data_IF_678478710446
#
_entry.id   IF_678478710446
#
_cell.length_a   1.000
_cell.length_b   1.000
_cell.length_c   1.000
_cell.angle_alpha   90.00
_cell.angle_beta   90.00
_cell.angle_gamma   90.00
#
_symmetry.space_group_name_H-M   'P 1'
#
loop_
_entity.id
_entity.type
_entity.pdbx_description
1 polymer ?
#
# COMPACT_ATOMS: atom_id res chain seq x y z
N UNK A 1 12.74 6.12 -4.95
CA UNK A 1 12.65 4.38 -4.37
C UNK A 1 12.46 4.01 -5.61
N UNK A 2 13.61 3.26 -6.27
CA UNK A 2 13.86 2.90 -7.92
C UNK A 2 14.59 1.65 -7.75
N UNK A 3 14.00 0.56 -6.70
CA UNK A 3 14.55 -0.51 -6.12
C UNK A 3 12.99 -1.32 -7.24
N UNK A 4 13.35 -2.27 -8.70
CA UNK A 4 12.34 -3.04 -8.75
C UNK A 4 11.95 -3.91 -7.81
N UNK A 5 10.34 -3.79 -8.01
CA UNK A 5 9.93 -5.04 -6.80
C UNK A 5 10.63 -6.46 -7.40
N UNK A 6 11.83 -7.35 -6.72
CA UNK A 6 11.58 -8.57 -6.40
C UNK A 6 10.65 -9.61 -7.04
N UNK A 7 11.53 -10.35 -8.47
CA UNK A 7 10.60 -11.40 -9.15
C UNK A 7 9.23 -10.46 -9.73
N UNK A 8 9.44 -9.29 -10.30
CA UNK A 8 8.05 -8.56 -11.02
C UNK A 8 8.36 -8.58 -12.77
N UNK A 9 9.76 -9.56 -13.09
CA UNK A 9 9.47 -9.75 -14.33
C UNK A 9 8.81 -10.71 -14.48
N UNK A 10 8.40 -12.28 -13.76
CA UNK A 10 8.00 -13.45 -13.82
C UNK A 10 6.50 -13.27 -14.55
N UNK A 11 5.91 -12.01 -13.73
CA UNK A 11 4.60 -11.76 -14.66
C UNK A 11 4.73 -11.30 -16.25
N UNK A 12 5.66 -10.32 -16.60
CA UNK A 12 6.38 -9.80 -17.89
C UNK A 12 6.65 -11.17 -18.39
N UNK A 13 7.58 -12.03 -18.11
CA UNK A 13 7.82 -12.86 -19.20
C UNK A 13 6.87 -14.23 -19.41
N UNK A 14 5.32 -14.29 -18.35
CA UNK A 14 4.38 -14.77 -18.31
C UNK A 14 3.48 -13.76 -19.23
N UNK A 15 3.03 -13.06 -19.33
CA UNK A 15 2.38 -11.90 -20.65
C UNK A 15 3.45 -12.34 -21.86
N UNK A 16 4.40 -12.07 -22.32
CA UNK A 16 5.27 -12.40 -23.56
C UNK A 16 5.00 -13.48 -23.66
N UNK A 17 5.09 -14.44 -23.20
CA UNK A 17 4.74 -16.29 -23.48
C UNK A 17 3.44 -16.63 -23.87
N UNK A 18 2.50 -15.83 -23.04
CA UNK A 18 1.41 -15.83 -23.56
C UNK A 18 0.81 -15.75 -25.06
N UNK A 19 1.03 -14.11 -25.07
CA UNK A 19 0.97 -13.87 -26.58
C UNK A 19 1.70 -14.44 -28.01
N UNK A 20 3.03 -15.02 -27.06
CA UNK A 20 3.64 -15.85 -28.07
C UNK A 20 3.64 -17.21 -28.45
N UNK A 21 2.88 -17.78 -27.45
CA UNK A 21 1.96 -18.84 -27.48
C UNK A 21 1.06 -18.99 -27.63
N UNK A 22 0.02 -17.64 -28.61
CA UNK A 22 -1.32 -17.43 -28.86
C UNK A 22 -2.26 -18.10 -28.07
N UNK A 23 -1.76 -18.49 -26.50
CA UNK A 23 -2.80 -18.19 -25.50
C UNK A 23 -4.56 -17.52 -25.86
N UNK A 24 -5.44 -18.39 -25.68
CA UNK A 24 -6.69 -17.87 -26.16
C UNK A 24 -6.78 -16.21 -25.40
N UNK A 25 -7.36 -15.48 -25.84
CA UNK A 25 -7.50 -14.43 -25.10
C UNK A 25 -8.38 -14.25 -24.03
N UNK A 26 -9.20 -15.08 -24.11
CA UNK A 26 -10.42 -15.46 -22.75
C UNK A 26 -9.55 -16.25 -21.53
N UNK A 27 -9.07 -17.06 -21.81
CA UNK A 27 -8.23 -17.67 -20.90
C UNK A 27 -6.97 -16.77 -20.35
N UNK A 28 -6.69 -15.90 -20.59
CA UNK A 28 -5.37 -14.59 -20.77
C UNK A 28 -6.35 -14.00 -19.83
N UNK A 29 -7.36 -13.43 -20.13
CA UNK A 29 -8.53 -12.29 -19.04
C UNK A 29 -8.65 -13.01 -18.10
N UNK A 30 -9.18 -14.49 -17.94
CA UNK A 30 -9.39 -15.04 -16.42
C UNK A 30 -7.76 -15.23 -15.49
N UNK A 31 -6.67 -15.58 -16.11
CA UNK A 31 -5.57 -15.75 -15.60
C UNK A 31 -5.32 -14.40 -14.68
N UNK A 32 -5.78 -13.35 -15.73
CA UNK A 32 -5.82 -11.74 -14.71
C UNK A 32 -6.41 -11.69 -13.94
N UNK A 33 -6.93 -12.08 -13.53
CA UNK A 33 -8.59 -11.73 -12.33
C UNK A 33 -8.42 -13.16 -11.49
N UNK A 34 -8.14 -14.11 -11.65
CA UNK A 34 -8.83 -15.43 -11.11
C UNK A 34 -8.49 -16.78 -11.55
N UNK A 35 -6.60 -16.85 -11.69
CA UNK A 35 -5.65 -17.91 -11.86
C UNK A 35 -5.23 -18.74 -10.58
N UNK A 36 -5.80 -18.48 -9.49
CA UNK A 36 -6.01 -19.18 -8.14
C UNK A 36 -7.03 -20.08 -8.30
N UNK A 37 -8.09 -19.57 -9.08
CA UNK A 37 -9.42 -20.24 -9.27
C UNK A 37 -9.30 -21.42 -10.39
N UNK A 38 -8.23 -21.25 -11.06
CA UNK A 38 -8.52 -22.09 -12.45
C UNK A 38 -7.65 -23.49 -12.11
N UNK A 39 -8.69 -24.48 -12.82
CA UNK A 39 -7.79 -25.72 -12.42
C UNK A 39 -7.11 -26.06 -13.07
N UNK A 40 -6.28 -25.48 -14.21
CA UNK A 40 -4.78 -25.33 -14.69
C UNK A 40 -4.04 -24.11 -13.50
N UNK A 41 -3.24 -24.74 -13.19
CA UNK A 41 -2.32 -23.91 -12.31
C UNK A 41 -1.38 -22.72 -13.23
N UNK A 42 -0.76 -23.07 -14.65
CA UNK A 42 -0.13 -22.70 -15.41
C UNK A 42 -0.35 -21.29 -15.93
N UNK A 43 -1.33 -20.58 -15.46
CA UNK A 43 -1.64 -19.36 -15.86
C UNK A 43 -1.45 -18.60 -14.59
N UNK A 44 -0.70 -18.99 -13.46
CA UNK A 44 -0.70 -18.65 -11.82
C UNK A 44 0.03 -16.85 -11.67
N UNK A 45 0.89 -16.89 -12.43
CA UNK A 45 1.49 -15.54 -12.82
C UNK A 45 1.01 -14.49 -13.34
N UNK A 46 -0.23 -14.67 -14.26
CA UNK A 46 -0.95 -14.03 -14.67
C UNK A 46 -1.44 -12.66 -13.88
N UNK A 47 -1.62 -13.46 -12.39
CA UNK A 47 -2.27 -12.40 -11.53
C UNK A 47 -1.11 -11.36 -10.89
N UNK A 48 -0.06 -11.33 -11.35
CA UNK A 48 1.01 -9.90 -11.61
C UNK A 48 0.34 -8.86 -11.48
N UNK A 49 -0.70 -8.64 -12.47
CA UNK A 49 -1.86 -7.92 -13.03
C UNK A 49 -2.32 -6.96 -11.43
N UNK A 50 -2.84 -7.33 -10.63
CA UNK A 50 -3.16 -7.26 -9.43
C UNK A 50 -2.25 -7.46 -8.07
N UNK A 51 -1.32 -8.25 -8.08
CA UNK A 51 -0.33 -8.78 -7.26
C UNK A 51 0.90 -7.59 -7.09
N UNK A 52 1.40 -7.13 -8.44
CA UNK A 52 2.26 -6.20 -8.27
C UNK A 52 1.78 -4.41 -7.63
N UNK A 53 0.70 -4.29 -7.42
CA UNK A 53 0.60 -3.51 -7.12
C UNK A 53 -0.82 -3.70 -5.72
N UNK A 54 -0.15 -4.31 -4.63
CA UNK A 54 -0.97 -4.28 -3.70
C UNK A 54 -1.94 -3.06 -2.82
N UNK A 55 -1.16 -1.70 -3.03
CA UNK A 55 -1.60 -0.73 -2.31
C UNK A 55 -3.23 0.09 -3.30
N UNK A 56 -2.99 -0.20 -5.02
CA UNK A 56 -3.78 0.59 -5.37
C UNK A 56 -5.19 -0.50 -5.55
N UNK A 57 -5.77 -0.61 -4.86
CA UNK A 57 -7.00 -1.47 -4.60
C UNK A 57 -8.59 -0.86 -5.52
N UNK A 58 -8.23 0.52 -5.22
CA UNK A 58 -9.51 1.36 -5.86
C UNK A 58 -9.42 1.67 -7.20
N UNK A 59 -7.89 1.28 -7.96
CA UNK A 59 -7.86 1.59 -9.37
C UNK A 59 -7.68 0.42 -9.91
N UNK A 60 -8.24 -0.88 -9.23
CA UNK A 60 -8.57 -1.88 -9.74
C UNK A 60 -9.98 -1.77 -11.13
N UNK A 61 -10.86 -1.93 -10.33
CA UNK A 61 -11.60 -1.51 -10.88
C UNK A 61 -11.66 -0.72 -12.28
N UNK A 62 -11.56 0.44 -12.17
CA UNK A 62 -10.68 1.47 -13.84
C UNK A 62 -9.82 0.56 -14.65
N UNK A 63 -8.60 -0.12 -14.05
CA UNK A 63 -8.14 -0.99 -14.88
C UNK A 63 -8.37 -2.14 -15.04
N UNK A 64 -9.76 -2.61 -14.70
CA UNK A 64 -10.58 -3.98 -15.06
C UNK A 64 -11.65 -3.57 -15.95
N UNK A 65 -12.48 -2.29 -15.80
CA UNK A 65 -13.18 -1.97 -16.54
C UNK A 65 -12.88 -1.23 -18.08
N UNK A 66 -11.88 -0.49 -18.05
CA UNK A 66 -11.51 0.34 -19.04
C UNK A 66 -10.92 -0.70 -20.07
N UNK A 67 -9.82 -1.73 -19.14
CA UNK A 67 -9.02 -2.67 -19.68
C UNK A 67 -10.00 -3.47 -20.56
N UNK A 68 -10.36 -4.13 -20.17
CA UNK A 68 -11.32 -5.30 -20.82
C UNK A 68 -12.70 -5.05 -21.08
N UNK A 69 -13.60 -3.77 -20.59
CA UNK A 69 -14.46 -3.78 -20.92
C UNK A 69 -14.44 -2.24 -22.27
N UNK A 70 -13.81 -1.61 -21.76
CA UNK A 70 -13.83 -0.51 -22.96
C UNK A 70 -14.72 0.92 -21.85
N UNK A 71 -15.12 0.37 -20.30
CA UNK A 71 -15.92 1.74 -19.71
C UNK A 71 -15.46 2.22 -19.02
N UNK A 72 -15.25 3.35 -18.81
CA UNK A 72 -15.17 4.51 -17.68
C UNK A 72 -16.11 4.12 -16.22
N UNK A 73 -16.14 2.95 -15.50
CA UNK A 73 -16.72 2.64 -14.29
C UNK A 73 -16.32 3.46 -13.13
N UNK A 74 -14.98 3.93 -12.98
CA UNK A 74 -14.27 4.29 -12.03
C UNK A 74 -15.06 6.04 -11.66
N UNK A 75 -15.70 6.74 -13.32
CA UNK A 75 -16.54 7.69 -12.89
C UNK A 75 -17.25 7.97 -11.78
N UNK A 76 -18.03 6.45 -11.62
CA UNK A 76 -18.94 6.59 -10.69
C UNK A 76 -18.93 6.35 -9.19
N UNK A 77 -17.76 6.46 -8.94
CA UNK A 77 -17.19 6.78 -7.72
C UNK A 77 -17.97 7.80 -6.62
N UNK A 78 -18.26 8.51 -7.78
CA UNK A 78 -18.88 9.21 -6.20
C UNK A 78 -20.16 10.15 -6.80
N UNK A 79 -20.69 9.36 -8.04
CA UNK A 79 -21.95 9.60 -8.45
C UNK A 79 -22.57 8.99 -9.51
N UNK A 80 -23.59 8.37 -9.70
CA UNK A 80 -23.75 7.89 -10.74
C UNK A 80 -23.39 8.43 -12.37
N UNK A 81 -22.97 7.74 -12.72
CA UNK A 81 -22.19 8.07 -13.88
C UNK A 81 -22.80 9.27 -15.01
N UNK A 82 -22.52 10.35 -15.46
CA UNK A 82 -22.75 11.44 -16.33
C UNK A 82 -23.57 11.21 -17.61
N UNK A 83 -23.09 10.26 -18.12
CA UNK A 83 -23.23 9.74 -19.48
C UNK A 83 -24.11 8.47 -19.74
N UNK A 84 -23.24 7.48 -19.29
CA UNK A 84 -23.69 6.09 -19.53
C UNK A 84 -24.52 5.84 -18.21
N UNK A 85 -25.11 5.23 -18.10
CA UNK A 85 -26.66 4.33 -17.34
C UNK A 85 -25.55 3.27 -16.19
N UNK A 86 -24.37 3.82 -15.62
CA UNK A 86 -23.68 3.14 -14.98
C UNK A 86 -24.25 3.85 -13.60
N UNK A 87 -24.65 3.13 -12.42
CA UNK A 87 -25.08 3.25 -10.96
C UNK A 87 -24.09 4.00 -10.43
N UNK A 88 -23.32 4.61 -9.53
CA UNK A 88 -22.31 4.27 -8.33
C UNK A 88 -22.41 2.94 -7.42
N UNK A 89 -23.62 2.45 -7.32
CA UNK A 89 -23.62 1.21 -6.69
C UNK A 89 -22.30 -0.06 -7.85
N UNK A 90 -23.28 0.51 -8.96
CA UNK A 90 -22.15 -1.02 -9.77
C UNK A 90 -20.33 -0.52 -9.74
N UNK A 91 -19.88 0.67 -9.44
CA UNK A 91 -18.57 0.67 -8.71
C UNK A 91 -18.41 0.11 -7.70
N UNK A 92 -19.10 0.17 -6.35
CA UNK A 92 -18.69 -0.09 -5.48
C UNK A 92 -18.97 -1.98 -5.55
N UNK A 93 -20.42 -2.07 -6.30
CA UNK A 93 -20.53 -3.86 -6.62
C UNK A 93 -19.03 -4.13 -6.73
N UNK A 94 -18.17 -3.85 -7.95
CA UNK A 94 -17.20 -4.16 -8.31
C UNK A 94 -15.84 -4.06 -7.44
N UNK A 95 -15.76 -2.82 -6.92
CA UNK A 95 -15.04 -2.58 -5.77
C UNK A 95 -14.95 -3.40 -4.62
N UNK A 96 -15.68 -4.51 -4.26
CA UNK A 96 -16.21 -5.19 -3.25
C UNK A 96 -15.52 -6.58 -3.28
N UNK A 97 -15.93 -6.79 -5.14
CA UNK A 97 -14.77 -8.02 -5.44
C UNK A 97 -13.29 -7.76 -5.27
N UNK A 98 -12.65 -6.66 -5.24
CA UNK A 98 -11.32 -6.41 -5.50
C UNK A 98 -10.47 -6.20 -3.79
N UNK A 99 -11.65 -5.65 -3.17
CA UNK A 99 -11.24 -5.59 -1.67
C UNK A 99 -11.96 -6.65 -0.92
N UNK A 100 -12.09 -7.81 -1.48
CA UNK A 100 -12.37 -8.92 -1.01
C UNK A 100 -11.16 -10.14 -1.60
N UNK A 101 -9.85 -9.45 -1.74
CA UNK A 101 -8.76 -9.96 -2.09
C UNK A 101 -7.80 -9.44 -1.36
N UNK A 102 -6.49 -10.34 -1.32
CA UNK A 102 -5.37 -10.12 -0.30
C UNK A 102 -4.46 -10.47 -1.20
N UNK A 103 -2.83 -9.23 -0.98
CA UNK A 103 -1.50 -9.65 -1.68
C UNK A 103 -1.53 -11.08 -1.27
N UNK A 104 -0.60 -12.22 -1.86
CA UNK A 104 0.04 -12.96 -1.64
C UNK A 104 0.92 -13.76 -2.16
N UNK A 105 2.24 -13.64 -1.81
CA UNK A 105 3.32 -14.52 -2.02
C UNK A 105 3.30 -15.94 -2.57
N UNK A 106 3.21 -16.48 -3.97
CA UNK A 106 3.09 -17.88 -3.99
C UNK A 106 4.41 -18.17 -4.23
N UNK A 107 5.13 -18.95 -3.55
CA UNK A 107 6.52 -19.71 -3.55
C UNK A 107 6.60 -20.84 -4.58
N UNK A 108 7.70 -20.78 -5.20
CA UNK A 108 8.13 -21.80 -6.63
C UNK A 108 9.28 -22.53 -6.14
N UNK A 109 9.48 -22.28 -4.93
CA UNK A 109 10.46 -23.67 -4.21
C UNK A 109 9.37 -24.40 -3.38
N UNK A 110 9.93 -25.65 -3.29
CA UNK A 110 9.31 -26.80 -1.88
C UNK A 110 9.06 -26.19 -0.93
N UNK A 111 8.65 -26.29 -0.16
CA UNK A 111 7.74 -26.20 1.54
C UNK A 111 9.42 -26.26 2.46
N UNK A 112 9.73 -26.66 2.40
CA UNK A 112 11.42 -27.19 2.90
C UNK A 112 12.06 -25.76 2.75
N UNK A 113 12.43 -25.62 1.66
CA UNK A 113 13.20 -24.57 1.26
C UNK A 113 12.16 -23.22 1.89
N UNK A 114 10.82 -23.42 1.54
CA UNK A 114 9.82 -22.34 2.32
C UNK A 114 9.95 -21.75 4.07
N UNK A 115 10.33 -22.77 4.46
CA UNK A 115 10.37 -22.86 6.14
C UNK A 115 11.79 -22.32 6.42
N UNK A 116 12.88 -23.07 5.78
CA UNK A 116 14.04 -22.89 5.88
C UNK A 116 13.90 -21.30 6.02
N UNK A 117 13.98 -20.54 5.02
CA UNK A 117 14.34 -19.15 4.97
C UNK A 117 12.93 -18.37 5.86
N UNK A 118 11.64 -18.42 5.83
CA UNK A 118 11.26 -18.13 6.65
C UNK A 118 11.52 -18.16 8.29
N UNK A 119 11.75 -19.40 8.35
CA UNK A 119 12.49 -19.04 10.13
C UNK A 119 13.95 -18.64 10.29
N UNK A 120 14.53 -18.31 9.29
CA UNK A 120 15.98 -17.55 9.40
C UNK A 120 15.04 -16.08 9.31
N UNK A 121 14.29 -15.90 8.61
CA UNK A 121 14.47 -14.47 8.72
C UNK A 121 13.36 -13.92 9.40
N UNK A 122 12.26 -14.57 9.77
CA UNK A 122 11.63 -14.55 11.38
C UNK A 122 12.82 -14.10 12.54
N UNK A 123 13.86 -15.14 12.76
CA UNK A 123 15.04 -14.39 13.56
C UNK A 123 15.78 -13.68 13.51
N UNK A 124 15.91 -12.97 12.23
CA UNK A 124 16.74 -11.75 11.72
C UNK A 124 15.68 -10.45 12.04
N UNK A 125 13.98 -10.89 11.67
CA UNK A 125 13.32 -9.60 12.26
C UNK A 125 13.29 -9.52 13.44
N UNK A 126 13.24 -10.18 14.47
CA UNK A 126 12.99 -10.67 16.03
C UNK A 126 14.81 -9.94 16.43
N UNK A 127 15.55 -10.28 16.09
CA UNK A 127 17.00 -9.81 16.26
C UNK A 127 16.72 -8.18 16.04
N UNK A 128 16.51 -7.79 15.01
CA UNK A 128 16.53 -6.36 14.97
C UNK A 128 15.63 -5.62 15.95
N UNK A 129 14.37 -6.31 15.69
CA UNK A 129 13.34 -5.74 16.45
C UNK A 129 13.65 -5.50 18.05
N UNK A 130 14.77 -6.41 18.42
CA UNK A 130 15.32 -6.69 19.70
C UNK A 130 16.19 -5.28 20.22
N UNK A 131 16.84 -5.34 19.15
CA UNK A 131 18.08 -4.06 18.69
C UNK A 131 17.36 -2.79 18.67
N UNK A 132 16.18 -2.33 17.87
CA UNK A 132 15.42 -1.65 17.82
C UNK A 132 14.91 -0.97 19.08
N UNK A 133 14.55 -2.03 19.97
CA UNK A 133 13.50 -1.77 21.27
C UNK A 133 14.71 -1.15 22.27
N UNK A 134 15.72 -1.67 22.56
CA UNK A 134 17.16 -1.37 23.19
C UNK A 134 17.46 -0.19 22.61
N UNK A 135 17.96 0.14 21.48
CA UNK A 135 18.16 1.52 21.28
C UNK A 135 17.19 2.54 21.43
N UNK A 136 16.11 2.50 21.12
CA UNK A 136 14.69 3.36 21.38
C UNK A 136 14.95 3.62 23.09
N UNK A 137 14.75 2.48 23.71
CA UNK A 137 14.86 2.58 25.32
C UNK A 137 15.99 3.44 25.86
N UNK A 138 16.69 3.26 25.06
CA UNK A 138 18.39 3.80 25.62
C UNK A 138 18.07 5.58 25.12
N UNK A 139 17.82 5.58 24.02
CA UNK A 139 17.65 7.05 23.65
C UNK A 139 16.64 7.64 24.25
N UNK A 140 15.48 7.04 24.79
CA UNK A 140 14.66 7.65 25.78
C UNK A 140 14.90 8.62 27.09
N UNK A 141 16.17 7.40 27.98
CA UNK A 141 17.01 7.83 28.59
C UNK A 141 17.81 8.87 28.26
N UNK A 142 18.51 8.50 27.47
CA UNK A 142 19.32 10.15 27.24
C UNK A 142 18.95 11.37 26.72
N UNK A 143 17.22 11.22 26.60
CA UNK A 143 16.98 12.28 26.17
C UNK A 143 16.54 12.93 27.28
N UNK A 144 15.85 11.89 28.46
CA UNK A 144 15.73 12.69 29.81
C UNK A 144 17.09 12.99 30.41
N UNK A 145 18.19 12.61 30.28
CA UNK A 145 19.17 13.04 30.81
C UNK A 145 19.56 14.66 29.93
N UNK A 146 19.57 14.70 29.33
CA UNK A 146 19.64 15.96 28.34
C UNK A 146 18.58 17.23 28.34
N UNK A 147 17.28 16.53 28.77
CA UNK A 147 16.54 17.60 29.33
C UNK A 147 16.62 18.13 30.70
N UNK A 148 17.28 17.25 31.48
CA UNK A 148 17.31 17.56 32.71
C UNK A 148 18.46 18.74 32.66
N UNK A 149 19.14 18.50 31.75
CA UNK A 149 20.27 19.79 31.66
C UNK A 149 20.07 20.93 30.52
N UNK A 150 19.16 20.80 30.18
CA UNK A 150 18.45 21.85 29.05
C UNK A 150 19.00 23.44 29.13
N UNK A 151 18.92 24.05 30.27
CA UNK A 151 18.85 25.02 30.93
C UNK A 151 20.78 25.31 30.51
N UNK A 152 21.50 24.53 30.83
CA UNK A 152 23.18 24.33 30.73
C UNK A 152 23.02 24.32 29.13
N UNK A 153 22.53 23.88 28.34
CA UNK A 153 22.90 23.16 26.96
C UNK A 153 22.27 24.60 25.94
N UNK A 154 21.58 25.22 26.66
CA UNK A 154 21.04 26.60 26.78
C UNK A 154 22.05 27.89 26.50
N UNK A 155 22.62 27.54 27.94
CA UNK A 155 23.42 29.00 28.44
C UNK A 155 24.28 28.91 27.23
N UNK A 156 24.74 27.34 27.04
CA UNK A 156 26.03 27.06 26.09
C UNK A 156 25.80 27.66 24.97
N UNK A 157 24.72 27.26 24.30
CA UNK A 157 24.35 27.67 23.20
C UNK A 157 24.39 29.29 22.88
N UNK A 158 23.89 29.91 23.94
CA UNK A 158 24.02 31.31 24.04
C UNK A 158 25.48 31.96 24.12
N UNK A 159 26.48 30.97 24.11
CA UNK A 159 28.07 31.71 24.36
C UNK A 159 27.89 32.26 25.81
N UNK A 160 26.86 32.32 26.76
CA UNK A 160 27.07 32.34 28.47
C UNK A 160 26.96 32.15 29.12
N UNK A 161 27.57 30.15 28.82
CA UNK A 161 28.09 29.44 30.01
C UNK A 161 29.29 28.49 29.54
N UNK A 162 29.95 27.54 30.14
CA UNK A 162 31.16 26.91 30.68
C UNK A 162 30.73 25.48 29.32
N UNK A 163 31.51 25.34 28.68
CA UNK A 163 31.02 24.09 28.08
C UNK A 163 31.30 22.74 28.53
N UNK A 164 32.30 22.65 30.18
CA UNK A 164 33.06 21.59 30.64
C UNK A 164 31.41 20.48 30.77
N UNK A 165 31.96 19.55 30.43
CA UNK A 165 30.95 18.41 30.68
C UNK A 165 29.05 18.20 30.03
N UNK A 166 29.94 18.84 28.73
CA UNK A 166 28.61 18.95 27.94
C UNK A 166 28.88 18.30 26.13
N UNK A 167 27.55 17.56 25.99
CA UNK A 167 28.19 16.88 24.23
C UNK A 167 27.70 18.31 23.17
N UNK A 168 28.57 18.35 22.58
CA UNK A 168 29.36 19.35 21.35
C UNK A 168 28.11 19.07 20.16
N UNK A 169 27.67 17.96 19.90
CA UNK A 169 26.89 17.66 19.13
C UNK A 169 25.65 18.26 19.74
N UNK A 170 25.02 18.26 20.72
CA UNK A 170 24.16 18.44 21.35
C UNK A 170 24.07 20.22 21.36
N UNK A 171 24.98 20.76 21.51
CA UNK A 171 24.75 22.73 21.68
C UNK A 171 25.14 22.83 20.48
N UNK A 172 25.25 21.82 19.39
CA UNK A 172 25.20 22.82 18.15
C UNK A 172 23.82 22.88 17.42
N UNK A 173 23.17 21.56 17.68
CA UNK A 173 21.87 21.62 17.93
C UNK A 173 21.39 22.48 18.70
N UNK A 174 21.29 22.99 19.24
CA UNK A 174 20.75 23.74 20.25
C UNK A 174 20.68 24.84 19.92
N UNK A 175 21.91 25.71 18.85
CA UNK A 175 21.90 26.48 18.76
C UNK A 175 21.58 26.78 17.23
N UNK A 176 21.48 25.99 16.55
CA UNK A 176 20.88 25.84 15.35
C UNK A 176 19.19 25.67 15.68
N UNK A 177 18.95 25.30 16.83
CA UNK A 177 17.26 25.37 16.97
C UNK A 177 16.74 26.83 17.58
N UNK A 178 17.92 27.64 18.47
CA UNK A 178 17.84 28.87 18.60
C UNK A 178 17.85 29.94 18.09
N UNK A 179 18.40 29.85 16.52
CA UNK A 179 18.70 30.40 14.96
C UNK A 179 17.68 30.79 14.25
N UNK A 180 16.31 29.64 14.79
CA UNK A 180 15.64 29.49 14.05
C UNK A 180 14.21 30.57 14.11
N UNK A 181 13.87 31.47 13.16
CA UNK A 181 12.73 32.44 13.24
C UNK A 181 11.71 31.72 13.02
N UNK A 182 11.42 30.62 12.50
CA UNK A 182 9.81 29.89 12.40
C UNK A 182 9.99 29.09 13.39
N UNK A 183 10.20 28.97 15.02
CA UNK A 183 9.65 27.83 16.00
C UNK A 183 8.62 27.96 15.81
N UNK A 184 7.59 26.66 15.64
CA UNK A 184 6.06 26.63 16.03
C UNK A 184 5.65 26.63 17.08
N UNK A 185 6.80 26.79 18.33
CA UNK A 185 6.28 26.47 19.92
C UNK A 185 6.74 28.07 19.87
N UNK A 186 6.12 29.29 20.01
CA UNK A 186 6.68 30.39 20.04
C UNK A 186 6.42 31.10 21.98
N UNK A 187 5.68 30.16 22.67
CA UNK A 187 5.12 30.61 23.70
C UNK A 187 6.59 30.20 24.79
N UNK A 188 7.35 29.49 24.64
CA UNK A 188 8.87 29.28 25.27
C UNK A 188 9.56 30.84 25.92
N UNK A 189 9.57 31.80 26.54
CA UNK A 189 10.18 33.12 26.93
C UNK A 189 12.14 32.23 26.43
N UNK A 190 12.61 32.34 26.09
CA UNK A 190 14.06 32.05 25.90
C UNK A 190 15.00 32.69 26.45
N UNK A 191 14.27 33.44 27.58
CA UNK A 191 15.49 34.52 28.04
C UNK A 191 15.51 34.20 29.49
N UNK A 192 14.75 32.73 30.11
CA UNK A 192 15.40 32.23 31.08
C UNK A 192 15.30 30.84 31.03
N UNK A 193 17.03 30.29 30.94
CA UNK A 193 17.05 29.11 30.88
C UNK A 193 16.48 27.76 31.42
N UNK A 194 16.29 27.84 33.20
CA UNK A 194 15.54 27.18 34.48
C UNK A 194 14.28 26.94 34.27
N UNK A 195 13.62 28.17 33.75
CA UNK A 195 12.14 27.87 32.99
C UNK A 195 12.26 27.26 32.00
N UNK A 196 13.29 27.54 31.17
CA UNK A 196 12.70 26.87 29.60
C UNK A 196 13.35 25.16 30.14
N UNK A 197 13.82 24.95 30.59
CA UNK A 197 14.39 23.15 31.23
C UNK A 197 13.03 22.81 31.71
N UNK A 198 12.59 23.24 32.55
CA UNK A 198 11.04 22.81 33.70
C UNK A 198 10.31 22.54 32.58
N UNK A 199 10.05 23.75 31.93
CA UNK A 199 9.02 23.20 30.60
C UNK A 199 8.94 21.65 29.46
N UNK A 200 10.44 21.91 29.26
CA UNK A 200 10.84 20.63 28.42
C UNK A 200 11.11 19.34 29.14
N UNK A 201 11.11 18.96 31.10
CA UNK A 201 10.99 18.60 31.23
C UNK A 201 9.21 17.82 31.79
N UNK A 202 8.72 18.86 32.10
CA UNK A 202 7.18 18.76 31.99
C UNK A 202 6.54 18.43 30.56
N UNK A 203 7.02 18.44 29.73
CA UNK A 203 6.28 17.93 28.41
C UNK A 203 6.35 16.75 28.21
N UNK A 204 8.05 16.57 28.19
CA UNK A 204 8.07 14.94 27.94
C UNK A 204 7.05 13.85 29.24
N UNK A 205 7.31 14.39 30.34
CA UNK A 205 6.45 13.69 31.28
C UNK A 205 5.20 13.74 30.93
N UNK A 206 4.17 14.14 30.88
CA UNK A 206 3.08 14.45 29.89
C UNK A 206 3.16 13.43 29.15
N UNK A 207 3.97 13.76 27.49
CA UNK A 207 4.25 12.89 26.93
C UNK A 207 4.01 11.02 27.19
N UNK A 208 5.15 11.01 28.17
CA UNK A 208 4.96 9.74 28.77
C UNK A 208 3.58 9.21 29.74
N UNK A 209 2.76 10.46 30.07
CA UNK A 209 1.69 9.59 30.56
C UNK A 209 0.58 9.52 30.02
N UNK A 210 0.56 9.96 28.42
CA UNK A 210 -0.36 10.28 27.74
C UNK A 210 0.00 8.95 26.33
N UNK A 211 0.93 8.50 26.04
CA UNK A 211 1.45 7.30 25.84
C UNK A 211 1.32 6.02 26.89
N UNK A 212 1.58 6.05 27.81
CA UNK A 212 1.16 5.07 28.69
C UNK A 212 -0.59 4.68 28.74
N UNK A 213 -1.11 5.53 28.81
CA UNK A 213 -2.58 6.07 28.94
C UNK A 213 -3.32 5.32 27.72
N UNK A 214 -2.61 5.84 26.42
CA UNK A 214 -3.22 5.27 25.25
C UNK A 214 -2.65 4.01 25.12
N UNK A 215 -1.71 3.79 25.38
CA UNK A 215 -1.22 1.90 25.42
C UNK A 215 -2.30 0.87 26.65
N UNK A 216 -2.90 1.48 27.32
CA UNK A 216 -3.89 0.91 28.22
C UNK A 216 -5.23 0.52 27.20
N UNK A 217 -5.28 2.08 26.85
CA UNK A 217 -7.20 2.22 25.97
C UNK A 217 -6.60 1.23 24.77
N UNK A 218 -5.68 1.28 23.91
CA UNK A 218 -5.20 0.22 23.04
C UNK A 218 -5.40 -1.23 23.64
N UNK A 219 -5.41 -1.68 24.69
CA UNK A 219 -5.54 -2.70 25.16
C UNK A 219 -4.12 -3.79 25.36
N UNK A 220 -2.97 -2.89 25.46
CA UNK A 220 -1.61 -3.13 25.41
C UNK A 220 -1.12 -3.50 23.86
N UNK A 221 -1.47 -3.43 23.28
CA UNK A 221 -0.75 -3.35 21.65
C UNK A 221 -0.99 -2.03 21.07
N UNK A 222 0.40 -2.37 20.06
CA UNK A 222 1.03 -1.47 19.79
C UNK A 222 0.71 -1.66 18.15
N UNK A 223 0.06 -2.37 17.86
CA UNK A 223 -0.61 -3.08 16.54
C UNK A 223 -1.95 -2.48 16.18
N UNK A 224 -1.87 -1.76 14.95
CA UNK A 224 -3.29 -0.85 14.89
C UNK A 224 -3.64 -1.77 13.57
N UNK A 225 -5.43 -1.97 14.14
CA UNK A 225 -6.21 -1.72 12.98
C UNK A 225 -6.94 -0.61 13.06
N UNK A 226 -7.33 -0.18 13.78
CA UNK A 226 -8.59 0.75 13.83
C UNK A 226 -8.19 2.19 15.16
N UNK A 227 -7.09 2.82 14.72
CA UNK A 227 -6.90 4.21 15.48
C UNK A 227 -7.87 5.24 15.15
N UNK A 228 -8.45 5.56 13.89
CA UNK A 228 -8.90 6.85 13.42
C UNK A 228 -10.11 6.55 14.46
N UNK A 229 -10.90 5.44 15.28
CA UNK A 229 -11.84 5.32 15.86
C UNK A 229 -11.62 5.20 17.81
N UNK A 230 -9.92 5.08 18.12
CA UNK A 230 -9.62 5.35 19.00
C UNK A 230 -9.88 6.56 19.58
N UNK A 231 -10.57 7.17 20.86
CA UNK A 231 -10.12 7.91 21.47
C UNK A 231 -8.90 8.02 22.41
N UNK A 232 -8.20 8.60 21.71
CA UNK A 232 -6.66 8.94 22.17
C UNK A 232 -6.43 9.88 22.52
N UNK A 233 -5.51 10.54 23.93
CA UNK A 233 -4.82 11.70 23.89
C UNK A 233 -4.00 12.24 23.52
N UNK A 234 -3.96 13.23 23.35
CA UNK A 234 -2.69 14.30 22.73
C UNK A 234 -1.66 15.14 23.14
N UNK A 235 -1.15 15.57 23.16
CA UNK A 235 -0.21 16.54 23.85
C UNK A 235 -1.31 18.13 23.13
N UNK A 236 -0.98 19.27 24.45
CA UNK A 236 -1.32 20.36 23.11
C UNK A 236 -0.87 20.71 22.19
N UNK A 237 -1.18 21.66 21.44
CA UNK A 237 -0.53 22.41 19.81
C UNK A 237 0.64 22.19 20.04
N UNK A 238 1.15 23.19 21.12
CA UNK A 238 2.21 23.81 21.25
C UNK A 238 3.19 23.07 21.68
N UNK A 239 2.80 22.51 23.13
CA UNK A 239 3.44 21.25 23.74
C UNK A 239 4.16 19.74 23.01
N UNK A 240 2.89 19.73 21.83
CA UNK A 240 3.69 18.05 20.75
C UNK A 240 4.71 19.02 19.81
N UNK A 241 4.56 20.28 19.21
CA UNK A 241 5.70 21.29 19.06
C UNK A 241 7.09 20.91 19.32
N UNK A 242 7.19 21.64 20.57
CA UNK A 242 7.66 21.52 21.70
C UNK A 242 8.88 20.26 21.63
N UNK A 243 7.82 18.97 21.70
CA UNK A 243 8.35 17.79 21.77
C UNK A 243 8.45 17.05 20.86
N UNK A 244 8.28 17.47 19.98
CA UNK A 244 8.65 17.11 18.18
C UNK A 244 10.03 18.07 17.65
N UNK A 245 10.42 19.37 17.94
CA UNK A 245 11.90 19.70 18.03
C UNK A 245 12.67 19.49 19.15
N UNK A 246 12.18 18.84 20.48
CA UNK A 246 13.39 17.95 20.81
C UNK A 246 13.91 16.36 21.12
N UNK A 247 12.35 15.86 21.43
CA UNK A 247 12.62 14.86 21.26
C UNK A 247 12.01 13.29 19.81
N UNK A 248 11.78 14.23 18.91
CA UNK A 248 11.32 13.50 17.70
C UNK A 248 12.71 13.00 17.14
N UNK A 249 11.91 12.45 16.33
CA UNK A 249 13.12 11.62 15.32
C UNK A 249 14.66 12.31 14.85
N UNK A 250 14.54 13.70 14.52
CA UNK A 250 15.12 14.17 14.22
C UNK A 250 15.27 15.92 15.51
N UNK A 251 14.76 15.48 16.66
CA UNK A 251 14.86 16.65 17.64
C UNK A 251 16.15 16.74 18.06
N UNK A 252 16.33 17.89 18.64
CA UNK A 252 17.91 18.63 19.48
C UNK A 252 18.55 17.31 20.28
N UNK A 253 17.45 16.15 21.38
CA UNK A 253 18.37 15.55 22.18
C UNK A 253 17.73 14.13 21.80
N UNK A 254 17.28 13.52 20.15
CA UNK A 254 17.36 12.67 20.07
C UNK A 254 18.40 12.04 19.43
N UNK A 255 19.06 10.57 19.96
CA UNK A 255 19.99 9.97 19.77
C UNK A 255 19.17 8.48 19.00
N UNK A 256 19.52 8.13 17.90
CA UNK A 256 19.01 7.16 17.17
C UNK A 256 20.45 5.85 17.19
N UNK A 257 20.30 4.92 16.64
CA UNK A 257 21.47 3.89 16.35
C UNK A 257 22.56 4.65 15.45
N UNK A 258 23.72 3.96 15.54
CA UNK A 258 25.11 4.39 15.33
C UNK A 258 25.46 5.59 16.42
N UNK A 259 24.53 6.75 16.73
CA UNK A 259 24.69 7.86 17.47
C UNK A 259 24.94 7.71 19.30
N UNK A 260 24.11 6.95 19.14
CA UNK A 260 23.47 6.01 21.01
C UNK A 260 25.06 6.34 21.38
N UNK A 261 25.68 4.87 20.25
CA UNK A 261 27.04 4.96 20.81
C UNK A 261 27.99 5.45 21.79
N UNK A 262 27.71 6.56 21.86
CA UNK A 262 28.64 7.65 22.75
C UNK A 262 28.06 7.64 23.82
N UNK A 263 27.14 7.28 24.00
CA UNK A 263 26.39 7.62 25.21
C UNK A 263 26.11 6.24 26.20
N UNK A 264 26.78 5.10 25.41
CA UNK A 264 26.21 3.94 26.11
C UNK A 264 27.98 3.69 26.90
N UNK A 265 27.87 3.08 27.80
CA UNK A 265 29.12 2.53 28.49
C UNK A 265 28.82 0.92 29.10
N UNK A 266 29.78 0.48 29.58
CA UNK A 266 30.00 -0.86 30.46
C UNK A 266 28.93 -1.64 29.57
N UNK A 267 28.04 -2.92 30.81
CA UNK A 267 27.39 -3.71 30.03
C UNK A 267 25.96 -2.87 29.00
N UNK A 268 25.69 -1.48 28.58
CA UNK A 268 24.56 -1.62 27.83
C UNK A 268 25.43 -1.02 26.15
N UNK A 269 26.70 -0.87 26.66
CA UNK A 269 27.48 -0.73 25.29
C UNK A 269 28.07 -2.28 24.86
N UNK A 270 28.05 -3.09 25.64
CA UNK A 270 28.30 -4.54 25.15
C UNK A 270 27.12 -5.43 24.84
N UNK A 271 25.98 -5.31 25.82
CA UNK A 271 24.60 -4.83 24.61
C UNK A 271 24.51 -4.94 23.59
N UNK A 272 24.64 -3.64 23.49
CA UNK A 272 24.49 -3.12 21.70
C UNK A 272 25.21 -4.00 21.04
N UNK A 273 26.18 -4.20 21.33
CA UNK A 273 27.03 -4.53 20.38
C UNK A 273 26.89 -6.34 20.34
N UNK A 274 26.36 -7.00 21.21
CA UNK A 274 25.41 -8.40 21.19
C UNK A 274 24.54 -8.32 20.46
N UNK A 275 23.70 -7.21 20.53
CA UNK A 275 22.46 -6.94 19.68
C UNK A 275 22.83 -7.44 18.10
N UNK A 276 24.01 -6.07 17.55
CA UNK A 276 24.03 -5.92 15.99
C UNK A 276 24.86 -7.62 15.70
N UNK A 277 25.72 -8.15 16.61
CA UNK A 277 26.37 -9.37 16.33
C UNK A 277 25.53 -10.26 15.80
N UNK A 278 24.24 -10.01 16.66
CA UNK A 278 23.61 -11.32 16.60
C UNK A 278 22.37 -11.15 15.36
N UNK A 279 22.37 -9.99 15.12
CA UNK A 279 21.72 -9.52 13.49
C UNK A 279 22.84 -10.01 12.28
N UNK A 280 23.63 -9.55 12.39
CA UNK A 280 25.21 -10.10 11.72
C UNK A 280 24.97 -11.71 11.38
N UNK A 281 24.80 -12.31 12.54
CA UNK A 281 24.90 -13.66 12.45
C UNK A 281 23.74 -14.37 11.71
N UNK A 282 22.37 -14.00 11.87
CA UNK A 282 20.89 -14.17 11.81
C UNK A 282 21.27 -14.10 10.02
N UNK A 283 21.88 -12.78 9.74
CA UNK A 283 21.75 -11.92 8.40
C UNK A 283 22.22 -13.28 7.48
N UNK A 284 23.78 -13.72 7.62
CA UNK A 284 24.55 -14.47 7.12
C UNK A 284 24.17 -16.05 7.30
N UNK A 285 23.32 -16.61 7.98
CA UNK A 285 22.80 -18.02 8.55
C UNK A 285 21.57 -17.72 7.38
N UNK A 286 20.77 -17.03 7.06
CA UNK A 286 19.66 -16.83 6.46
C UNK A 286 19.88 -17.23 4.90
N UNK A 287 19.03 -18.21 4.12
CA UNK A 287 19.28 -18.78 3.19
C UNK A 287 18.93 -17.11 1.63
N UNK A 288 19.13 -18.16 0.47
CA UNK A 288 18.70 -16.71 -0.30
C UNK A 288 17.24 -16.66 -0.69
N UNK A 289 16.33 -15.78 -0.97
CA UNK A 289 15.29 -15.80 -1.34
C UNK A 289 15.20 -16.34 -1.88
N UNK A 290 13.88 -17.28 -1.49
CA UNK A 290 13.46 -18.65 -2.55
C UNK A 290 12.71 -17.64 -3.88
N UNK A 291 12.43 -18.06 -4.98
CA UNK A 291 11.48 -17.63 -6.29
C UNK A 291 10.30 -17.47 -5.94
N UNK A 292 9.68 -16.60 -6.40
CA UNK A 292 7.96 -16.69 -5.92
C UNK A 292 7.55 -15.72 -7.06
N UNK A 293 5.98 -15.88 -7.13
CA UNK A 293 5.11 -14.86 -7.90
C UNK A 293 4.22 -14.19 -7.16
N UNK A 294 3.98 -13.10 -7.43
CA UNK A 294 3.20 -12.00 -7.07
C UNK A 294 1.76 -12.23 -7.37
N UNK A 295 1.09 -12.72 -6.50
CA UNK A 295 -0.29 -12.78 -6.55
C UNK A 295 -0.97 -12.42 -5.46
N UNK A 296 -2.43 -12.81 -6.22
CA UNK A 296 -4.05 -11.85 -5.19
C UNK A 296 -4.65 -13.31 -4.79
N UNK A 297 -5.24 -13.45 -3.14
CA UNK A 297 -5.76 -14.81 -2.81
C UNK A 297 -7.45 -13.72 -2.42
N UNK A 298 -8.23 -14.75 -2.49
CA UNK A 298 -9.64 -14.38 -2.05
C UNK A 298 -9.39 -14.30 0.11
N UNK A 299 -10.02 -13.14 0.28
CA UNK A 299 -9.87 -12.98 2.26
C UNK A 299 -10.65 -13.92 2.34
N UNK A 300 -10.83 -15.12 3.83
CA UNK A 300 -12.04 -15.94 4.10
C UNK A 300 -13.07 -15.73 4.14
N UNK A 301 -13.33 -14.40 4.59
CA UNK A 301 -14.42 -13.63 4.84
C UNK A 301 -14.51 -12.43 3.85
N UNK A 302 -15.12 -12.80 2.56
CA UNK A 302 -15.46 -11.72 1.25
C UNK A 302 -16.69 -10.94 2.22
N UNK A 303 -16.41 -9.51 1.67
CA UNK A 303 -17.48 -8.58 2.31
C UNK A 303 -17.99 -7.49 1.14
N UNK A 304 -19.31 -7.44 1.09
CA UNK A 304 -19.78 -6.64 0.19
C UNK A 304 -19.59 -4.99 0.85
N UNK A 305 -19.13 -4.21 -0.35
CA UNK A 305 -18.93 -2.46 0.37
C UNK A 305 -19.68 -1.72 0.12
N UNK A 306 -20.13 -0.61 0.94
CA UNK A 306 -21.00 0.33 1.21
C UNK A 306 -20.49 1.28 0.06
N UNK A 307 -21.76 1.76 -0.34
CA UNK A 307 -21.32 3.25 -1.50
C UNK A 307 -21.10 4.20 -0.40
N UNK A 308 -19.75 4.85 -0.73
CA UNK A 308 -19.14 6.04 -0.37
C UNK A 308 -19.74 7.39 -1.15
N UNK A 309 -20.90 7.72 0.05
CA UNK A 309 -21.86 9.16 -0.65
C UNK A 309 -20.47 10.43 -0.83
N UNK A 310 -20.78 10.76 -2.12
CA UNK A 310 -20.16 11.37 -2.62
C UNK A 310 -18.46 11.18 -2.85
N UNK A 311 -18.43 9.49 -2.76
CA UNK A 311 -16.81 9.41 -2.90
C UNK A 311 -16.13 9.17 -1.46
N UNK A 312 -17.28 10.37 -0.48
CA UNK A 312 -16.44 10.16 0.99
C UNK A 312 -16.43 8.86 2.01
N UNK A 313 -15.60 8.60 2.22
CA UNK A 313 -15.07 7.32 3.00
C UNK A 313 -15.90 6.85 4.75
N UNK A 314 -15.96 8.51 4.54
CA UNK A 314 -16.06 8.74 6.23
C UNK A 314 -17.91 8.49 6.07
N UNK A 315 -18.55 9.17 5.35
CA UNK A 315 -20.01 8.70 4.82
C UNK A 315 -20.89 7.72 4.12
N UNK A 316 -21.16 6.64 4.58
CA UNK A 316 -21.49 5.52 3.86
C UNK A 316 -22.78 5.60 3.61
N UNK A 317 -23.64 5.09 2.81
CA UNK A 317 -24.80 4.81 2.57
C UNK A 317 -25.40 3.35 1.99
N UNK A 318 -26.17 3.20 1.12
CA UNK A 318 -26.53 1.28 1.25
C UNK A 318 -25.40 0.57 0.55
N UNK A 319 -25.48 -0.28 1.45
CA UNK A 319 -25.05 -1.55 0.99
C UNK A 319 -24.85 -2.21 -1.03
N UNK A 320 -24.35 -1.91 -1.21
CA UNK A 320 -23.72 -2.46 -2.67
C UNK A 320 -23.25 -3.82 -2.79
N UNK A 321 -24.31 -5.25 -3.37
CA UNK A 321 -23.37 -6.86 -3.11
C UNK A 321 -22.84 -7.16 -4.35
N UNK A 322 -21.67 -7.40 -3.97
CA UNK A 322 -21.04 -8.08 -5.21
C UNK A 322 -21.56 -8.55 -6.68
N UNK A 323 -21.50 -7.85 -7.92
CA UNK A 323 -22.09 -8.21 -9.05
C UNK A 323 -21.68 -7.63 -10.04
N UNK A 324 -22.42 -7.76 -11.08
CA UNK A 324 -22.06 -7.31 -12.52
C UNK A 324 -22.90 -6.40 -13.09
N UNK A 325 -22.25 -5.17 -14.15
CA UNK A 325 -22.58 -4.26 -14.05
C UNK A 325 -24.03 -4.00 -14.40
N UNK A 326 -25.07 -3.21 -14.05
CA UNK A 326 -26.43 -3.25 -14.81
C UNK A 326 -26.42 -3.33 -16.09
N UNK A 327 -25.80 -2.17 -16.82
CA UNK A 327 -26.02 -2.09 -18.02
C UNK A 327 -25.44 -2.95 -19.12
N UNK A 328 -24.85 -4.09 -18.52
CA UNK A 328 -24.38 -5.64 -18.78
C UNK A 328 -25.51 -6.41 -18.63
N UNK A 329 -26.13 -6.48 -17.65
CA UNK A 329 -27.11 -7.24 -16.97
C UNK A 329 -28.65 -6.90 -18.08
N UNK A 330 -29.30 -7.80 -17.78
CA UNK A 330 -30.58 -8.44 -18.37
C UNK A 330 -31.70 -7.18 -17.94
N UNK A 331 -32.38 -6.66 -18.04
CA UNK A 331 -33.58 -5.25 -17.38
C UNK A 331 -33.72 -6.02 -16.42
N UNK A 332 -34.17 -5.50 -15.17
CA UNK A 332 -34.29 -5.84 -13.75
C UNK A 332 -33.99 -7.45 -13.28
N UNK A 333 -33.09 -7.81 -13.45
CA UNK A 333 -32.07 -8.77 -13.67
C UNK A 333 -30.71 -8.60 -12.95
N UNK A 334 -30.54 -8.27 -11.66
CA UNK A 334 -29.08 -8.18 -11.55
C UNK A 334 -27.99 -9.31 -11.14
N UNK A 335 -27.30 -9.53 -11.78
CA UNK A 335 -26.37 -10.57 -11.73
C UNK A 335 -25.09 -10.83 -10.46
N UNK A 336 -25.84 -11.27 -9.43
CA UNK A 336 -25.10 -11.11 -8.20
C UNK A 336 -23.93 -12.21 -8.31
N UNK A 337 -22.61 -11.80 -7.53
CA UNK A 337 -21.48 -12.72 -7.68
C UNK A 337 -21.52 -13.22 -6.14
N UNK A 338 -21.76 -14.45 -5.80
CA UNK A 338 -22.20 -14.67 -4.15
C UNK A 338 -20.91 -16.18 -3.34
N UNK A 339 -19.40 -16.58 -4.65
CA UNK A 339 -18.43 -17.52 -4.66
C UNK A 339 -17.27 -16.40 -4.38
N UNK A 340 -16.36 -16.86 -3.12
CA UNK A 340 -15.63 -16.26 -2.83
C UNK A 340 -15.42 -14.63 -2.88
N UNK A 341 -14.54 -13.93 -3.25
CA UNK A 341 -14.69 -12.58 -4.03
C UNK A 341 -15.58 -12.34 -4.32
N UNK A 342 -15.84 -13.38 -5.80
CA UNK A 342 -16.12 -13.04 -7.40
C UNK A 342 -15.03 -12.58 -7.98
N UNK A 343 -14.30 -12.92 -7.73
CA UNK A 343 -13.11 -12.36 -8.97
C UNK A 343 -13.33 -13.57 -10.34
N UNK A 344 -13.93 -14.97 -10.07
CA UNK A 344 -13.37 -15.90 -10.54
C UNK A 344 -14.99 -15.72 -11.61
N UNK A 345 -16.10 -15.30 -10.96
CA UNK A 345 -17.45 -15.01 -11.84
C UNK A 345 -17.09 -13.51 -12.60
N UNK A 346 -16.59 -12.65 -12.31
CA UNK A 346 -16.24 -11.52 -12.79
C UNK A 346 -15.44 -12.19 -13.59
N UNK A 347 -14.28 -12.15 -13.71
CA UNK A 347 -13.51 -13.19 -14.59
C UNK A 347 -14.38 -14.11 -16.07
N UNK A 348 -15.06 -14.90 -15.25
CA UNK A 348 -15.78 -15.47 -16.45
C UNK A 348 -16.70 -14.91 -17.15
N UNK A 349 -17.82 -13.77 -16.66
CA UNK A 349 -18.36 -12.81 -17.36
C UNK A 349 -17.66 -11.87 -18.36
N UNK A 350 -16.33 -10.99 -17.77
CA UNK A 350 -15.49 -10.24 -18.26
C UNK A 350 -15.20 -11.33 -20.00
N UNK A 351 -14.77 -12.43 -19.75
CA UNK A 351 -14.46 -13.57 -20.86
C UNK A 351 -14.94 -14.57 -21.26
N UNK A 352 -16.38 -14.23 -21.13
CA UNK A 352 -17.76 -14.77 -21.83
C UNK A 352 -18.03 -14.50 -23.40
N UNK A 353 -18.59 -15.16 -24.23
CA UNK A 353 -18.19 -15.15 -25.82
C UNK A 353 -19.98 -14.53 -25.78
N UNK A 354 -20.88 -14.44 -24.47
CA UNK A 354 -21.71 -14.18 -24.58
C UNK A 354 -21.83 -11.91 -24.29
N UNK A 355 -20.51 -11.92 -23.88
CA UNK A 355 -19.92 -10.28 -23.73
C UNK A 355 -19.31 -9.56 -24.92
N UNK A 356 -19.91 -8.47 -25.91
CA UNK A 356 -19.73 -8.55 -26.93
C UNK A 356 -17.95 -7.26 -26.41
N UNK A 357 -18.09 -6.88 -25.79
CA UNK A 357 -17.11 -5.70 -25.70
C UNK A 357 -16.00 -6.32 -24.74
N UNK A 358 -15.52 -7.08 -24.43
CA UNK A 358 -14.02 -8.13 -24.48
C UNK A 358 -13.27 -8.24 -25.86
N UNK A 359 -14.43 -8.73 -26.69
CA UNK A 359 -13.41 -9.26 -27.94
C UNK A 359 -13.56 -7.93 -28.74
N UNK A 360 -14.60 -6.74 -29.08
CA UNK A 360 -14.70 -5.17 -29.62
C UNK A 360 -13.17 -4.51 -29.18
N UNK A 361 -12.59 -4.32 -27.71
CA UNK A 361 -12.13 -3.78 -27.02
C UNK A 361 -10.63 -4.39 -27.82
N UNK A 362 -10.55 -5.91 -27.32
CA UNK A 362 -9.39 -5.88 -27.93
C UNK A 362 -8.88 -5.97 -29.35
N UNK A 363 -10.08 -6.08 -30.39
CA UNK A 363 -9.77 -6.25 -31.06
C UNK A 363 -9.77 -4.46 -32.06
N UNK A 364 -10.37 -3.85 -31.56
CA UNK A 364 -10.15 -2.28 -31.94
C UNK A 364 -8.61 -1.53 -31.48
N UNK A 365 -8.06 -2.48 -30.26
CA UNK A 365 -6.68 -2.29 -29.93
C UNK A 365 -5.98 -2.60 -30.80
N UNK A 366 -5.59 -4.16 -31.16
CA UNK A 366 -5.09 -4.64 -32.14
C UNK A 366 -5.15 -3.79 -33.78
N UNK A 367 -6.32 -3.58 -34.10
CA UNK A 367 -6.73 -2.64 -35.40
C UNK A 367 -5.65 -1.41 -35.15
N UNK A 368 -6.14 -0.64 -34.17
CA UNK A 368 -5.50 0.60 -33.73
C UNK A 368 -3.61 0.46 -33.89
N UNK A 369 -3.17 -0.86 -33.55
CA UNK A 369 -1.65 -1.22 -33.95
C UNK A 369 -1.21 -1.11 -34.66
N UNK A 370 -1.88 -2.46 -35.53
CA UNK A 370 -1.70 -1.92 -37.18
C UNK A 370 -1.71 -0.51 -37.69
N UNK A 371 -2.84 0.32 -38.14
CA UNK A 371 -3.11 1.33 -38.74
C UNK A 371 -3.06 2.36 -37.95
N UNK A 372 -2.71 2.71 -37.02
CA UNK A 372 -2.20 4.14 -35.82
C UNK A 372 -3.88 4.36 -35.42
N UNK A 373 -4.97 4.20 -36.10
CA UNK A 373 -5.49 4.98 -35.40
C UNK A 373 -7.13 3.30 -35.41
N UNK A 374 -7.66 3.33 -33.87
CA UNK A 374 -8.85 2.93 -33.83
C UNK A 374 -10.02 2.56 -34.72
N UNK A 375 -10.65 1.44 -34.88
CA UNK A 375 -12.15 1.53 -35.21
C UNK A 375 -13.05 2.78 -34.47
N UNK A 376 -12.79 2.27 -33.37
CA UNK A 376 -13.30 2.91 -32.10
C UNK A 376 -12.00 3.67 -31.77
N UNK A 377 -11.13 5.58 -32.22
CA UNK A 377 -10.66 6.45 -32.14
C UNK A 377 -10.50 6.58 -30.33
N UNK A 378 -11.15 6.40 -29.25
CA UNK A 378 -11.34 6.01 -27.84
C UNK A 378 -11.35 4.86 -27.39
N UNK A 379 -9.94 3.87 -27.54
CA UNK A 379 -9.63 2.60 -27.29
C UNK A 379 -9.83 1.81 -25.75
N UNK A 380 -9.82 3.48 -24.66
CA UNK A 380 -10.94 2.81 -23.41
C UNK A 380 -11.93 3.58 -22.80
N UNK A 381 -12.59 3.90 -24.07
CA UNK A 381 -13.83 4.34 -23.81
C UNK A 381 -15.12 3.94 -24.91
N UNK A 382 -15.89 3.20 -25.06
CA UNK A 382 -17.31 2.56 -25.87
C UNK A 382 -18.39 2.86 -24.94
N UNK A 383 -18.69 3.65 -24.35
CA UNK A 383 -19.60 4.78 -23.32
C UNK A 383 -19.99 5.61 -24.82
N UNK A 384 -20.82 6.91 -24.14
CA UNK A 384 -21.60 7.65 -24.78
C UNK A 384 -20.35 8.69 -25.39
N UNK A 385 -19.34 8.76 -23.96
CA UNK A 385 -18.24 9.52 -23.84
C UNK A 385 -17.42 9.56 -25.10
N UNK A 386 -17.42 8.52 -25.76
CA UNK A 386 -16.67 7.52 -26.82
C UNK A 386 -16.99 8.08 -27.93
N UNK A 387 -16.04 8.04 -29.09
CA UNK A 387 -16.18 8.45 -30.13
C UNK A 387 -17.12 6.93 -30.88
N UNK A 388 -18.34 7.19 -31.25
CA UNK A 388 -18.90 5.96 -32.26
C UNK A 388 -17.39 5.02 -33.23
N UNK A 389 -17.90 4.20 -33.52
CA UNK A 389 -16.95 3.12 -34.16
C UNK A 389 -17.77 3.20 -35.89
N UNK A 390 -16.07 4.06 -36.76
CA UNK A 390 -16.23 4.44 -37.90
C UNK A 390 -16.73 3.59 -38.82
N UNK A 391 -16.22 2.48 -38.52
CA UNK A 391 -17.19 1.16 -38.96
C UNK A 391 -17.70 -0.44 -38.19
N UNK A 392 -18.85 0.24 -37.96
CA UNK A 392 -19.36 -0.82 -36.74
C UNK A 392 -19.94 -2.17 -37.16
N UNK A 393 -20.18 -2.56 -38.21
CA UNK A 393 -20.71 -3.86 -38.91
C UNK A 393 -18.95 -4.56 -38.80
N UNK A 394 -17.87 -3.61 -39.36
CA UNK A 394 -16.68 -4.22 -39.64
C UNK A 394 -16.03 -4.67 -37.92
N UNK A 395 -15.94 -4.14 -36.64
CA UNK A 395 -15.93 -4.32 -35.73
C UNK A 395 -16.67 -4.91 -35.24
N UNK A 396 -18.17 -5.28 -35.43
CA UNK A 396 -18.80 -6.52 -35.11
C UNK A 396 -18.31 -7.99 -36.32
N UNK A 397 -18.20 -7.98 -37.35
CA UNK A 397 -18.01 -9.21 -37.99
C UNK A 397 -16.27 -9.32 -37.06
N UNK A 398 -14.95 -8.57 -37.09
CA UNK A 398 -14.04 -8.91 -36.53
C UNK A 398 -13.77 -9.44 -35.38
N UNK A 399 -15.00 -9.00 -34.27
CA UNK A 399 -15.00 -9.26 -32.71
C UNK A 399 -15.67 -10.56 -32.85
N UNK A 400 -16.74 -11.30 -33.74
CA UNK A 400 -17.48 -12.72 -33.28
C UNK A 400 -16.56 -13.72 -34.21
N UNK A 401 -15.51 -12.72 -35.58
CA UNK A 401 -14.70 -13.85 -35.96
C UNK A 401 -13.52 -13.84 -34.91
N UNK A 402 -12.94 -13.64 -34.29
CA UNK A 402 -12.30 -13.53 -33.22
C UNK A 402 -12.19 -14.62 -32.08
N UNK A 403 -13.68 -14.70 -31.25
CA UNK A 403 -14.24 -15.10 -30.91
C UNK A 403 -14.44 -16.78 -31.32
N UNK A 404 -15.17 -16.89 -32.68
CA UNK A 404 -14.86 -18.02 -33.50
C UNK A 404 -13.78 -18.72 -33.55
N UNK A 405 -12.95 -17.95 -33.66
CA UNK A 405 -11.73 -18.58 -33.72
C UNK A 405 -10.74 -18.92 -32.43
N UNK A 406 -11.42 -18.99 -31.71
CA UNK A 406 -11.25 -19.73 -30.04
C UNK A 406 -10.27 -18.16 -29.27
N UNK A 407 -10.54 -17.41 -29.53
CA UNK A 407 -9.88 -15.96 -29.28
C UNK A 407 -8.28 -15.96 -29.74
N UNK A 408 -7.98 -16.36 -30.82
CA UNK A 408 -6.85 -16.80 -31.48
C UNK A 408 -6.23 -14.92 -31.58
N UNK A 409 -5.45 -14.36 -30.95
CA UNK A 409 -4.88 -13.57 -31.34
C UNK A 409 -4.30 -13.27 -32.53
N UNK A 410 -3.07 -14.85 -32.98
CA UNK A 410 -2.93 -14.30 -34.25
C UNK A 410 -3.64 -14.83 -35.43
N UNK A 411 -4.51 -15.44 -35.34
CA UNK A 411 -5.62 -16.11 -36.61
C UNK A 411 -5.94 -14.71 -36.40
N UNK A 412 -6.20 -13.60 -35.66
CA UNK A 412 -6.95 -11.72 -35.81
C UNK A 412 -6.12 -11.06 -36.66
N UNK A 413 -4.52 -11.71 -36.76
CA UNK A 413 -3.04 -10.50 -37.76
C UNK A 413 -3.22 -10.96 -38.76
N UNK A 414 -3.46 -12.14 -38.89
CA UNK A 414 -3.40 -12.65 -40.23
C UNK A 414 -4.66 -12.92 -41.27
#
# INVERSE_FOLDING_TARGET
MDEPQPNAFRFRDWVIDAFNKDLPYNTFVKAQLAADHLQDPSPLPGLGLYGLNPEFQDDRVDVTTRGFLGLTVACAQCHDHKFDPIPTKDYYSLLGIFNSSQYKEHPLADEATVKAYETADKALQRAKADRDDFVKKQSEQVMDLLAAKADLYMLAALGKGKLDGLDGETVERFKAYLARKDREAPQVQTENPTEFRNVLVAVLREKRAIDEKNLIRLGGSNARRDLASADLLSLSKDDFYLYREFFGARGVFFYGDGKIDRWLQGPYREHLDFLRQIITVAEKARPERYPFLHTIADIEKPRNEKVHLRGNRATLGDEAPRGWLAILSKPNQPELFTKGSGRLELAERIASPDNPLTARVLVNRIWQGHFGEGIVRTASNFGILGERPSHPELLDYLAARFVENNWSIKSLHR
#
